data_IF_285759498299
#
_entry.id   IF_285759498299
#
_cell.length_a   1.000
_cell.length_b   1.000
_cell.length_c   1.000
_cell.angle_alpha   90.00
_cell.angle_beta   90.00
_cell.angle_gamma   90.00
#
_symmetry.space_group_name_H-M   'P 1'
#
loop_
_entity.id
_entity.type
_entity.pdbx_description
1 polymer ?
#
# COMPACT_ATOMS: atom_id res chain seq x y z
N UNK A 1 7.30 -9.04 6.78
CA UNK A 1 6.17 -8.53 6.33
C UNK A 1 6.15 -9.27 5.22
N UNK A 2 4.98 -9.95 5.56
CA UNK A 2 4.75 -10.52 4.21
C UNK A 2 4.48 -10.18 2.81
N UNK A 3 5.04 -10.58 1.46
CA UNK A 3 4.44 -10.54 0.08
C UNK A 3 3.99 -11.61 -0.61
N UNK A 4 2.72 -11.40 -1.39
CA UNK A 4 2.46 -12.06 -2.38
C UNK A 4 1.71 -11.53 -3.68
N UNK A 5 1.89 -11.97 -4.58
CA UNK A 5 1.30 -11.75 -5.87
C UNK A 5 -0.45 -12.66 -6.17
N UNK A 6 -0.94 -11.41 -6.34
CA UNK A 6 -2.09 -12.09 -6.94
C UNK A 6 -2.88 -11.69 -8.22
N UNK A 7 -3.16 -12.28 -8.98
CA UNK A 7 -3.30 -12.43 -10.44
C UNK A 7 -4.74 -12.81 -10.74
N UNK A 8 -6.08 -12.79 -10.00
CA UNK A 8 -6.70 -13.04 -9.59
C UNK A 8 -7.83 -12.25 -10.50
N UNK A 9 -7.40 -10.87 -10.81
CA UNK A 9 -8.38 -9.73 -11.88
C UNK A 9 -7.82 -9.87 -12.93
N UNK A 10 -6.68 -10.71 -13.49
CA UNK A 10 -5.85 -10.02 -14.42
C UNK A 10 -4.78 -9.80 -14.73
N UNK A 11 -4.69 -8.67 -13.58
CA UNK A 11 -3.29 -8.13 -13.42
C UNK A 11 -2.61 -8.96 -12.16
N UNK A 12 -1.15 -8.41 -12.16
CA UNK A 12 -0.52 -9.01 -10.95
C UNK A 12 0.02 -7.85 -10.02
N UNK A 13 -0.89 -8.30 -8.78
CA UNK A 13 -0.91 -7.08 -7.53
C UNK A 13 -0.42 -7.76 -7.36
N UNK A 14 0.59 -7.01 -5.78
CA UNK A 14 1.46 -7.28 -4.97
C UNK A 14 1.03 -6.92 -3.97
N UNK A 15 0.81 -7.79 -2.58
CA UNK A 15 -0.18 -7.49 -1.43
C UNK A 15 1.14 -7.83 -0.60
N UNK A 16 1.22 -6.75 0.44
CA UNK A 16 2.36 -6.41 1.36
C UNK A 16 1.70 -6.53 2.37
N UNK A 17 1.76 -7.25 3.57
CA UNK A 17 1.11 -7.56 5.02
C UNK A 17 1.93 -6.80 5.97
N UNK A 18 1.66 -5.38 6.46
CA UNK A 18 2.08 -4.38 7.54
C UNK A 18 1.72 -4.51 8.83
N UNK A 19 2.73 -5.48 9.40
CA UNK A 19 2.23 -5.57 10.98
C UNK A 19 2.99 -5.09 11.85
N UNK A 20 2.59 -4.69 13.12
CA UNK A 20 3.05 -4.46 14.26
C UNK A 20 3.06 -3.20 14.05
N UNK A 21 4.54 -2.64 14.47
CA UNK A 21 4.62 -1.41 14.66
C UNK A 21 5.12 -0.87 13.02
N UNK A 22 4.95 0.63 12.93
CA UNK A 22 5.62 0.83 11.41
C UNK A 22 6.52 2.41 11.99
N UNK A 23 7.65 2.22 12.21
CA UNK A 23 8.25 3.30 13.64
C UNK A 23 9.78 3.37 12.67
N UNK A 24 10.41 4.59 13.18
CA UNK A 24 11.82 4.93 13.14
C UNK A 24 12.81 4.00 13.22
N UNK A 25 12.53 2.69 13.51
CA UNK A 25 13.09 1.84 13.80
C UNK A 25 13.37 0.57 12.36
N UNK A 26 12.20 0.60 11.94
CA UNK A 26 11.32 -0.50 10.91
C UNK A 26 11.61 0.10 9.26
N UNK A 27 11.08 1.68 9.40
CA UNK A 27 10.80 2.20 8.45
C UNK A 27 11.80 2.27 7.57
N UNK A 28 13.07 1.88 7.60
CA UNK A 28 14.21 1.94 6.46
C UNK A 28 14.07 0.33 6.04
N UNK A 29 13.64 -0.78 6.65
CA UNK A 29 13.45 -2.10 6.51
C UNK A 29 11.98 -1.73 4.93
N UNK A 30 11.26 -1.25 5.13
CA UNK A 30 10.07 -0.87 4.68
C UNK A 30 10.78 -0.56 3.04
N UNK A 31 11.12 0.68 3.29
CA UNK A 31 11.72 1.44 2.10
C UNK A 31 12.82 0.46 0.91
N UNK A 32 13.36 -0.05 1.44
CA UNK A 32 14.31 -1.35 1.01
C UNK A 32 13.68 -1.96 0.45
N UNK A 33 13.14 -2.99 1.45
CA UNK A 33 12.16 -4.31 0.76
C UNK A 33 11.08 -3.83 -0.29
N UNK A 34 10.72 -2.40 -0.78
CA UNK A 34 9.44 -2.04 -0.86
C UNK A 34 10.48 -2.01 -2.36
N UNK A 35 11.68 -1.85 -2.81
CA UNK A 35 12.17 -1.45 -3.83
C UNK A 35 12.18 -2.81 -4.42
N UNK A 36 12.59 -4.33 -4.11
CA UNK A 36 12.25 -5.36 -4.50
C UNK A 36 10.68 -5.65 -5.02
N UNK A 37 9.83 -5.23 -4.16
CA UNK A 37 8.19 -5.78 -4.54
C UNK A 37 7.96 -4.87 -5.74
N UNK A 38 8.22 -3.16 -5.32
CA UNK A 38 8.41 -2.19 -6.97
C UNK A 38 8.59 -3.54 -8.60
N UNK A 39 9.91 -3.71 -8.39
CA UNK A 39 10.74 -4.65 -9.77
C UNK A 39 9.27 -5.76 -10.18
N UNK A 40 8.35 -6.57 -9.24
CA UNK A 40 7.86 -7.39 -9.54
C UNK A 40 6.14 -7.29 -10.11
N UNK A 41 5.61 -6.05 -9.55
CA UNK A 41 4.63 -5.52 -10.15
C UNK A 41 4.76 -3.67 -9.82
N UNK A 42 3.72 -2.64 -10.47
CA UNK A 42 3.93 -1.74 -10.09
C UNK A 42 2.23 -1.92 -9.28
N UNK A 43 1.74 -2.71 -9.04
CA UNK A 43 0.54 -2.42 -8.59
C UNK A 43 0.30 -3.28 -7.11
N UNK A 44 0.02 -2.15 -6.30
CA UNK A 44 0.37 -2.66 -5.13
C UNK A 44 -0.86 -2.68 -4.40
N UNK A 45 -1.12 -3.62 -2.72
CA UNK A 45 -1.95 -3.50 -2.06
C UNK A 45 -0.97 -3.44 -0.73
N UNK A 46 -1.26 -2.56 0.22
CA UNK A 46 -0.75 -2.55 1.88
C UNK A 46 -1.50 -3.35 2.63
N UNK A 47 -1.51 -3.97 2.74
CA UNK A 47 -2.85 -4.59 3.84
C UNK A 47 -2.22 -4.41 5.40
N UNK A 48 -2.78 -3.33 5.61
CA UNK A 48 -2.54 -3.00 7.64
C UNK A 48 -3.60 -3.15 8.15
N UNK A 49 -3.91 -4.08 7.87
CA UNK A 49 -5.13 -4.74 9.17
C UNK A 49 -4.11 -5.53 10.24
N UNK A 50 -2.94 -5.83 10.48
CA UNK A 50 -2.30 -6.06 11.24
C UNK A 50 -1.86 -5.13 11.86
N UNK A 51 -1.09 -3.85 11.52
CA UNK A 51 -0.65 -2.82 12.05
C UNK A 51 -1.35 -1.85 12.61
N UNK A 52 -0.55 -2.30 14.14
CA UNK A 52 -0.99 -1.57 15.44
C UNK A 52 -0.73 -0.59 15.73
N UNK A 53 0.46 0.26 15.47
CA UNK A 53 0.84 1.46 15.43
C UNK A 53 1.65 2.04 14.08
N UNK A 54 1.91 3.76 13.89
CA UNK A 54 2.55 4.19 13.31
C UNK A 54 2.80 5.22 13.71
N UNK A 55 4.60 5.94 13.57
CA UNK A 55 4.23 7.12 13.76
C UNK A 55 4.81 8.00 12.29
N UNK A 56 5.57 9.07 12.39
CA UNK A 56 5.62 10.22 11.47
C UNK A 56 6.67 9.38 10.59
N UNK A 57 7.82 8.94 11.65
CA UNK A 57 8.53 8.13 10.38
C UNK A 57 8.15 6.86 9.90
N UNK A 58 6.82 5.96 10.19
CA UNK A 58 6.28 4.86 9.34
C UNK A 58 5.62 5.37 8.55
N UNK A 59 4.72 6.91 8.79
CA UNK A 59 3.71 7.66 7.40
C UNK A 59 4.18 7.70 6.30
N UNK A 60 6.03 8.15 7.00
CA UNK A 60 6.94 8.99 6.04
C UNK A 60 7.50 7.92 5.13
N UNK A 61 7.84 6.73 5.43
CA UNK A 61 7.84 5.92 4.69
C UNK A 61 6.41 4.98 3.92
N UNK A 62 5.65 4.94 4.20
CA UNK A 62 4.32 4.49 3.58
C UNK A 62 4.54 5.64 2.40
N UNK A 63 4.40 6.87 2.44
CA UNK A 63 4.22 7.94 1.22
C UNK A 63 5.50 7.67 0.44
N UNK A 64 6.75 7.99 1.06
CA UNK A 64 7.70 7.17 -0.06
C UNK A 64 7.89 6.42 -1.10
N UNK A 65 6.96 5.15 -0.67
CA UNK A 65 6.51 4.05 -1.11
C UNK A 65 5.76 5.06 -2.39
N UNK A 66 4.71 5.08 -2.39
CA UNK A 66 3.62 5.59 -2.98
C UNK A 66 4.78 6.66 -4.06
N UNK A 67 5.03 7.50 -3.30
CA UNK A 67 5.86 8.35 -4.59
C UNK A 67 6.89 7.58 -5.82
N UNK A 68 7.62 6.19 -4.90
CA UNK A 68 8.28 5.58 -5.72
C UNK A 68 7.44 4.94 -6.83
N UNK A 69 5.93 4.33 -6.69
CA UNK A 69 5.43 3.49 -7.20
C UNK A 69 4.87 4.51 -8.61
N UNK A 70 4.50 5.76 -7.96
CA UNK A 70 3.71 7.40 -8.79
C UNK A 70 5.33 7.04 -10.01
N UNK A 71 5.97 7.31 -9.38
CA UNK A 71 7.54 7.26 -10.61
C UNK A 71 7.36 5.88 -11.66
N UNK A 72 6.94 4.97 -11.43
CA UNK A 72 6.74 3.63 -12.44
C UNK A 72 5.45 3.73 -13.00
N UNK A 73 4.71 4.87 -12.97
CA UNK A 73 3.12 4.84 -13.25
C UNK A 73 2.23 3.83 -12.54
N UNK A 74 2.51 3.43 -11.66
CA UNK A 74 1.72 2.83 -10.92
C UNK A 74 0.78 2.73 -9.71
N UNK A 75 0.37 2.03 -9.04
CA UNK A 75 -0.64 2.58 -8.59
C UNK A 75 -0.40 1.95 -6.93
N UNK A 76 -0.80 2.32 -5.58
CA UNK A 76 -0.25 1.80 -4.30
C UNK A 76 -1.60 2.13 -3.70
N UNK A 77 -2.53 0.97 -3.36
CA UNK A 77 -3.73 1.30 -2.32
C UNK A 77 -3.38 0.67 -0.89
N UNK A 78 -4.26 1.38 -0.04
CA UNK A 78 -4.07 0.68 1.35
C UNK A 78 -5.39 0.65 1.27
N UNK A 79 -5.25 -1.04 2.57
CA UNK A 79 -6.77 -1.58 3.08
C UNK A 79 -6.40 -1.89 4.49
N UNK A 80 -7.76 -2.22 4.85
CA UNK A 80 -7.61 -2.82 6.61
C UNK A 80 -7.48 -1.64 7.62
N UNK A 81 -7.04 -0.19 7.67
CA UNK A 81 -6.39 0.41 8.54
C UNK A 81 -7.36 0.69 9.91
N UNK A 82 -7.02 0.04 10.89
CA UNK A 82 -7.40 0.25 12.00
C UNK A 82 -7.80 1.43 12.46
N UNK A 83 -8.71 2.08 13.61
CA UNK A 83 -8.98 3.16 13.81
C UNK A 83 -8.13 4.29 14.37
N UNK A 84 -6.98 3.52 15.00
CA UNK A 84 -5.86 4.68 15.47
C UNK A 84 -5.19 4.97 14.24
N UNK A 85 -4.58 3.71 13.41
CA UNK A 85 -3.98 3.96 11.89
C UNK A 85 -4.72 5.07 11.20
N UNK A 86 -5.94 4.83 11.34
CA UNK A 86 -6.50 5.71 10.30
C UNK A 86 -6.69 6.89 11.11
N UNK A 87 -6.62 7.37 11.98
CA UNK A 87 -6.15 8.64 12.86
C UNK A 87 -5.34 9.70 12.14
N UNK A 88 -4.07 8.80 12.34
CA UNK A 88 -2.65 9.09 12.17
C UNK A 88 -2.88 9.77 10.40
N UNK A 89 -3.51 9.00 9.87
CA UNK A 89 -3.73 9.56 8.59
C UNK A 89 -4.86 10.58 8.43
N UNK A 90 -5.66 10.62 8.73
CA UNK A 90 -6.80 11.70 8.55
C UNK A 90 -6.01 13.01 9.68
N UNK A 91 -5.44 12.93 10.47
CA UNK A 91 -5.21 14.17 11.31
C UNK A 91 -4.08 14.73 10.63
N UNK A 92 -2.96 14.11 9.72
CA UNK A 92 -1.88 14.75 8.52
C UNK A 92 -2.58 14.78 7.31
N UNK A 93 -3.79 14.72 7.10
CA UNK A 93 -4.46 14.92 5.61
C UNK A 93 -3.84 13.86 4.98
N UNK A 94 -3.21 12.34 5.20
CA UNK A 94 -2.44 11.65 3.92
C UNK A 94 -3.38 11.08 3.75
N UNK A 95 -4.82 10.94 4.55
CA UNK A 95 -5.78 9.98 3.29
C UNK A 95 -5.61 10.42 2.30
N UNK A 96 -5.77 11.76 1.95
CA UNK A 96 -5.74 12.30 0.67
C UNK A 96 -5.14 11.97 -0.47
N UNK A 97 -3.82 11.82 -0.28
CA UNK A 97 -2.72 10.91 -1.03
C UNK A 97 -3.10 9.08 -1.44
N UNK A 98 -4.15 8.38 -1.12
CA UNK A 98 -4.31 7.18 -0.98
C UNK A 98 -5.62 7.21 -1.92
N UNK A 99 -5.93 5.99 -2.43
CA UNK A 99 -7.16 4.93 -1.86
C UNK A 99 -7.19 4.32 -1.10
N UNK A 100 -8.38 4.28 0.07
CA UNK A 100 -8.26 3.00 0.60
C UNK A 100 -9.34 2.67 0.79
N UNK A 101 -9.06 0.93 1.68
CA UNK A 101 -10.19 0.20 1.55
C UNK A 101 -10.50 -0.50 2.30
N UNK A 102 -11.79 -1.31 2.95
CA UNK A 102 -12.05 -1.75 3.85
C UNK A 102 -11.33 -3.37 4.41
N UNK A 103 -10.79 -3.85 3.29
CA UNK A 103 -10.03 -5.25 2.70
C UNK A 103 -8.95 -5.36 2.10
N UNK A 104 -8.14 -6.27 1.90
CA UNK A 104 -7.81 -6.25 1.12
C UNK A 104 -8.56 -6.98 -0.66
N UNK A 105 -9.60 -7.70 -0.31
CA UNK A 105 -10.56 -7.92 -1.41
C UNK A 105 -11.21 -6.88 -2.36
N UNK A 106 -11.50 -5.69 -1.40
CA UNK A 106 -11.95 -4.55 -2.24
C UNK A 106 -10.72 -3.75 -2.89
N UNK A 107 -9.80 -3.64 -2.21
CA UNK A 107 -8.44 -3.14 -3.13
C UNK A 107 -8.31 -3.45 -4.39
N UNK A 108 -8.04 -5.21 -4.26
CA UNK A 108 -7.52 -5.85 -5.35
C UNK A 108 -8.78 -5.69 -6.25
N UNK A 109 -10.04 -5.76 -5.80
CA UNK A 109 -11.26 -5.78 -7.30
C UNK A 109 -11.35 -4.01 -7.54
N UNK A 110 -10.43 -3.55 -6.84
CA UNK A 110 -10.85 -2.18 -7.63
C UNK A 110 -10.00 -1.47 -8.48
N UNK A 111 -8.46 -2.45 -8.65
CA UNK A 111 -7.85 -2.54 -10.07
C UNK A 111 -8.93 -2.80 -10.61
N UNK A 112 -8.95 -2.72 -12.54
CA UNK A 112 -9.17 -3.04 -13.40
C UNK A 112 -8.47 -3.14 -14.34
N UNK A 113 -8.56 -3.77 -15.03
CA UNK A 113 -8.05 -4.01 -16.87
C UNK A 113 -8.91 -3.39 -17.40
N UNK A 114 -8.47 -2.05 -17.50
CA UNK A 114 -9.13 -1.68 -18.94
C UNK A 114 -9.22 -2.00 -20.03
N UNK A 115 -10.66 -2.19 -20.64
CA UNK A 115 -10.46 -2.58 -21.82
C UNK A 115 -10.13 -1.65 -23.01
N UNK A 116 -9.76 -1.96 -24.05
CA UNK A 116 -9.19 -0.75 -25.06
C UNK A 116 -10.44 0.13 -25.69
N UNK A 117 -10.19 0.85 -25.12
CA UNK A 117 -11.79 1.32 -25.63
C UNK A 117 -12.09 2.14 -26.29
N UNK A 118 -11.54 1.64 -25.90
CA UNK A 118 -12.12 2.17 -26.47
C UNK A 118 -12.81 1.95 -27.10
N UNK A 119 -11.82 2.27 -26.86
CA UNK A 119 -12.28 2.24 -27.32
C UNK A 119 -12.81 2.24 -27.39
#
# INVERSE_FOLDING_TARGET
>A
MNFLLDTSNGLTIGIAELGGRLDSQNSPTLQKVFNSWLQQTRFLVFDCSGLDFIDSSGLGAIVGCLRKTLEREGELKLAGLNAKVAMVFELTQAERLFSIFANTGDAVTSFSVVPDSKN
#
